data_IF_429329159749
#
_entry.id   IF_429329159749
#
_cell.length_a   1.000
_cell.length_b   1.000
_cell.length_c   1.000
_cell.angle_alpha   90.00
_cell.angle_beta   90.00
_cell.angle_gamma   90.00
#
_symmetry.space_group_name_H-M   'P 1'
#
loop_
_entity.id
_entity.type
_entity.pdbx_description
1 polymer ?
#
# COMPACT_ATOMS: atom_id res chain seq x y z
N UNK A 1 -8.19 -1.68 15.56
CA UNK A 1 -7.12 -1.30 14.66
C UNK A 1 -7.83 -2.08 13.17
N UNK A 2 -7.72 -0.92 12.29
CA UNK A 2 -8.56 -0.88 11.24
C UNK A 2 -7.92 -1.89 10.00
N UNK A 3 -8.31 -2.56 9.07
CA UNK A 3 -7.85 -3.10 8.28
C UNK A 3 -8.25 -2.53 7.12
N UNK A 4 -7.82 -1.83 6.04
CA UNK A 4 -8.63 -1.20 5.07
C UNK A 4 -8.43 -1.97 3.81
N UNK A 5 -9.28 -2.18 2.81
CA UNK A 5 -9.59 -3.01 1.87
C UNK A 5 -9.53 -1.83 0.30
N UNK A 6 -8.56 -1.88 -0.08
CA UNK A 6 -9.00 -0.63 -1.40
C UNK A 6 -8.95 -1.24 -2.96
N UNK A 7 -10.28 -1.06 -3.35
CA UNK A 7 -10.44 -1.45 -4.66
C UNK A 7 -10.74 -0.60 -5.76
N UNK A 8 -10.10 -0.94 -7.00
CA UNK A 8 -10.51 0.22 -8.53
C UNK A 8 -11.49 -0.60 -9.21
N UNK A 9 -12.86 -0.57 -8.85
CA UNK A 9 -13.34 -1.11 -9.83
C UNK A 9 -13.81 -0.33 -10.97
N UNK A 10 -13.96 -1.18 -12.63
CA UNK A 10 -14.77 -0.72 -13.43
C UNK A 10 -15.91 -1.19 -13.14
N UNK A 11 -16.97 0.13 -13.98
CA UNK A 11 -18.13 -0.30 -14.28
C UNK A 11 -18.30 -2.00 -14.72
N UNK A 12 -17.82 -2.86 -15.38
CA UNK A 12 -17.87 -4.43 -15.76
C UNK A 12 -18.18 -5.02 -14.33
N UNK A 13 -19.09 -5.51 -13.89
CA UNK A 13 -20.17 -6.14 -12.64
C UNK A 13 -18.82 -7.37 -12.41
N UNK A 14 -18.86 -8.08 -13.51
CA UNK A 14 -18.23 -9.57 -13.65
C UNK A 14 -17.08 -9.50 -13.19
N UNK A 15 -15.93 -8.19 -13.52
CA UNK A 15 -14.19 -8.77 -12.93
C UNK A 15 -14.23 -8.11 -11.49
N UNK A 16 -15.75 -7.08 -11.12
CA UNK A 16 -15.15 -6.65 -10.01
C UNK A 16 -15.78 -7.42 -8.61
N UNK A 17 -16.48 -8.42 -8.70
CA UNK A 17 -17.07 -9.37 -7.77
C UNK A 17 -16.11 -10.65 -7.86
N UNK A 18 -15.48 -10.72 -8.61
CA UNK A 18 -14.17 -11.71 -8.71
C UNK A 18 -12.86 -11.48 -6.88
N UNK A 19 -12.60 -9.86 -7.19
CA UNK A 19 -11.23 -9.30 -6.61
C UNK A 19 -11.99 -9.35 -5.02
N UNK A 20 -13.19 -9.00 -5.24
CA UNK A 20 -13.96 -8.89 -3.62
C UNK A 20 -14.07 -10.12 -3.08
N UNK A 21 -14.43 -11.32 -3.77
CA UNK A 21 -14.61 -12.55 -3.38
C UNK A 21 -13.23 -13.22 -2.85
N UNK A 22 -11.73 -12.84 -3.48
CA UNK A 22 -10.62 -13.33 -3.21
C UNK A 22 -10.01 -12.79 -2.16
N UNK A 23 -10.19 -11.39 -1.89
CA UNK A 23 -9.76 -10.72 -1.01
C UNK A 23 -10.27 -11.03 0.46
N UNK A 24 -11.40 -11.25 0.32
CA UNK A 24 -12.44 -11.62 1.68
C UNK A 24 -11.78 -13.00 2.13
N UNK A 25 -11.64 -13.97 1.10
CA UNK A 25 -11.24 -15.40 1.68
C UNK A 25 -9.97 -15.06 1.86
N UNK A 26 -9.18 -14.25 1.31
CA UNK A 26 -7.31 -13.96 1.82
C UNK A 26 -7.87 -13.12 3.76
N UNK A 27 -8.78 -12.33 3.70
CA UNK A 27 -9.03 -12.05 4.78
C UNK A 27 -9.74 -13.07 6.11
N UNK A 28 -10.61 -13.80 5.71
CA UNK A 28 -11.19 -14.77 7.00
C UNK A 28 -9.91 -15.85 6.80
N UNK A 29 -9.32 -16.13 5.94
CA UNK A 29 -8.39 -17.31 6.14
C UNK A 29 -6.88 -16.76 7.13
N UNK A 30 -6.75 -15.38 7.19
CA UNK A 30 -5.50 -13.96 7.92
C UNK A 30 -6.47 -13.93 9.18
N UNK A 31 -7.74 -14.80 9.76
CA UNK A 31 -8.55 -14.68 10.72
C UNK A 31 -8.61 -13.13 11.30
N UNK A 32 -8.88 -11.89 9.79
CA UNK A 32 -9.64 -10.89 10.54
C UNK A 32 -11.11 -11.21 10.36
N UNK A 33 -11.87 -10.28 11.11
CA UNK A 33 -13.11 -10.40 11.31
C UNK A 33 -13.92 -8.96 10.26
N UNK A 34 -14.93 -8.98 9.80
CA UNK A 34 -15.61 -8.01 9.15
C UNK A 34 -16.03 -6.72 9.83
N UNK A 35 -16.19 -6.80 11.20
CA UNK A 35 -16.13 -5.29 11.97
C UNK A 35 -14.49 -4.70 11.85
N UNK A 36 -13.76 -5.18 11.49
CA UNK A 36 -12.29 -4.67 11.69
C UNK A 36 -11.71 -4.59 10.30
N UNK A 37 -12.57 -4.75 9.13
CA UNK A 37 -12.81 -4.31 7.88
C UNK A 37 -13.39 -3.16 7.52
N UNK A 38 -12.40 -1.91 7.01
CA UNK A 38 -13.03 -1.29 5.86
C UNK A 38 -12.87 -1.08 4.60
N UNK A 39 -13.74 -1.56 3.89
CA UNK A 39 -13.65 -0.74 2.19
C UNK A 39 -13.99 0.39 1.80
N UNK A 40 -12.84 0.74 0.56
CA UNK A 40 -12.97 1.47 0.40
C UNK A 40 -12.64 1.59 -1.53
N UNK A 41 -13.90 1.79 -2.66
CA UNK A 41 -13.84 1.60 -3.74
C UNK A 41 -13.95 2.59 -4.65
N UNK A 42 -12.86 3.34 -5.18
CA UNK A 42 -13.23 4.05 -6.48
C UNK A 42 -13.21 3.40 -7.98
N UNK A 43 -14.73 3.73 -8.77
CA UNK A 43 -14.72 3.65 -10.27
C UNK A 43 -13.54 4.56 -10.85
N UNK A 44 -13.22 3.31 -12.02
CA UNK A 44 -11.93 3.41 -12.99
C UNK A 44 -12.74 4.14 -14.39
N UNK A 45 -14.11 4.92 -14.51
CA UNK A 45 -14.23 5.56 -15.14
C UNK A 45 -13.34 6.38 -15.87
N UNK A 46 -13.28 6.38 -17.00
CA UNK A 46 -12.54 7.17 -18.06
C UNK A 46 -12.69 8.94 -18.17
N UNK A 47 -11.38 9.64 -18.04
CA UNK A 47 -10.88 10.88 -17.79
C UNK A 47 -10.59 11.18 -16.37
N UNK A 48 -11.46 10.69 -15.47
CA UNK A 48 -11.52 11.75 -13.90
C UNK A 48 -10.87 10.93 -13.01
N UNK A 49 -9.65 11.61 -12.19
CA UNK A 49 -8.75 11.37 -11.72
C UNK A 49 -8.98 11.51 -10.36
N UNK A 50 -10.11 11.39 -10.08
CA UNK A 50 -11.00 12.19 -8.31
C UNK A 50 -11.40 10.77 -7.90
N UNK A 51 -10.19 9.87 -7.08
CA UNK A 51 -10.13 8.82 -6.30
C UNK A 51 -10.37 9.46 -4.88
N UNK A 52 -11.61 9.59 -4.74
CA UNK A 52 -12.29 10.29 -3.56
C UNK A 52 -12.30 8.66 -2.32
N UNK A 53 -12.23 7.96 -2.55
CA UNK A 53 -12.37 6.96 -1.73
C UNK A 53 -10.73 6.45 -1.38
N UNK A 54 -9.63 6.80 -2.43
CA UNK A 54 -8.09 6.73 -1.73
C UNK A 54 -7.79 8.19 -0.90
N UNK A 55 -8.50 9.17 -1.23
CA UNK A 55 -8.38 10.24 -0.22
C UNK A 55 -8.75 10.00 1.33
N UNK A 56 -9.84 9.45 1.74
CA UNK A 56 -10.11 9.05 2.52
C UNK A 56 -9.49 7.70 3.12
N UNK A 57 -8.52 7.07 2.45
CA UNK A 57 -8.18 5.51 2.84
C UNK A 57 -6.96 6.67 3.64
N UNK A 58 -6.06 7.51 2.72
CA UNK A 58 -4.90 8.42 3.17
C UNK A 58 -5.07 8.70 4.33
N UNK A 59 -6.15 9.50 4.58
CA UNK A 59 -6.30 10.38 5.74
C UNK A 59 -6.73 9.59 6.76
N UNK A 60 -7.40 8.20 6.88
CA UNK A 60 -7.32 7.03 7.79
C UNK A 60 -6.10 6.82 8.20
N UNK A 61 -5.24 6.44 7.46
CA UNK A 61 -4.06 5.87 7.72
C UNK A 61 -2.99 7.08 8.58
N UNK A 62 -3.00 8.09 7.90
CA UNK A 62 -2.67 9.67 8.79
C UNK A 62 -3.01 9.73 9.95
N UNK A 63 -4.39 9.13 10.22
CA UNK A 63 -5.14 9.56 11.48
C UNK A 63 -4.75 8.50 12.63
N UNK A 64 -3.85 7.17 12.05
CA UNK A 64 -3.70 6.07 12.72
C UNK A 64 -4.22 5.07 12.71
N UNK A 65 -5.24 5.02 12.24
CA UNK A 65 -6.89 4.57 12.56
C UNK A 65 -6.53 3.38 11.32
N UNK A 66 -5.99 3.22 10.51
CA UNK A 66 -5.78 2.12 9.45
C UNK A 66 -4.00 1.88 9.31
N UNK A 67 -3.90 0.24 9.36
CA UNK A 67 -2.47 -0.18 9.84
C UNK A 67 -1.75 -1.15 9.12
N UNK A 68 -2.73 -1.79 7.99
CA UNK A 68 -3.39 -2.87 7.19
C UNK A 68 -3.85 -2.60 6.11
N UNK A 69 -3.28 -2.30 4.54
CA UNK A 69 -3.62 -1.89 3.65
C UNK A 69 -3.53 -3.23 2.82
N UNK A 70 -4.92 -3.82 1.98
CA UNK A 70 -5.05 -4.85 1.50
C UNK A 70 -5.54 -3.92 0.06
N UNK A 71 -5.14 -4.70 -1.37
CA UNK A 71 -5.49 -4.34 -2.62
C UNK A 71 -4.89 -5.60 -3.33
N UNK A 72 -5.78 -5.52 -4.18
CA UNK A 72 -5.73 -6.68 -5.21
C UNK A 72 -4.33 -6.58 -5.81
N UNK A 73 -4.01 -5.73 -6.81
CA UNK A 73 -2.77 -5.10 -7.51
C UNK A 73 -2.19 -3.87 -6.85
N UNK A 74 -0.67 -3.55 -6.49
CA UNK A 74 -0.04 -2.68 -6.88
C UNK A 74 -0.55 -1.43 -7.37
N UNK A 75 -0.89 -2.13 -8.79
CA UNK A 75 -1.38 -0.94 -10.05
C UNK A 75 -2.83 -0.07 -9.58
N UNK A 76 -3.28 -0.94 -8.98
CA UNK A 76 -4.96 -0.11 -8.02
C UNK A 76 -4.13 1.34 -7.30
N UNK A 77 -2.96 1.20 -6.59
CA UNK A 77 -2.76 2.24 -5.60
C UNK A 77 -2.19 3.65 -6.76
N UNK A 78 -1.18 3.14 -7.66
CA UNK A 78 -0.22 3.94 -9.00
C UNK A 78 -0.73 3.36 -9.78
N UNK A 79 -0.36 4.24 -11.10
CA UNK A 79 -0.47 3.26 -12.47
C UNK A 79 0.80 4.02 -12.51
N UNK A 80 1.55 4.96 -11.93
CA UNK A 80 2.78 5.56 -12.27
C UNK A 80 3.92 5.16 -11.14
N UNK A 81 5.13 4.41 -11.67
CA UNK A 81 5.84 3.98 -10.78
C UNK A 81 7.02 4.59 -9.60
N UNK A 82 6.65 5.97 -9.94
CA UNK A 82 7.73 6.50 -8.62
C UNK A 82 6.66 7.00 -8.32
N UNK A 83 5.75 7.59 -8.15
CA UNK A 83 4.21 8.16 -7.34
C UNK A 83 3.88 6.65 -6.56
N UNK A 84 3.62 5.86 -7.02
CA UNK A 84 3.57 4.34 -6.32
C UNK A 84 4.66 4.02 -5.36
N UNK A 85 5.74 3.86 -5.70
CA UNK A 85 6.95 3.34 -4.94
C UNK A 85 7.17 4.43 -4.15
N UNK A 86 7.17 5.64 -3.58
CA UNK A 86 7.22 6.98 -3.12
C UNK A 86 6.13 6.74 -2.01
N UNK A 87 4.52 6.63 -2.39
CA UNK A 87 3.49 6.17 -1.29
C UNK A 87 3.51 4.95 -0.63
N UNK A 88 3.84 4.10 -1.57
CA UNK A 88 4.64 2.81 -0.25
C UNK A 88 5.69 3.47 0.48
N UNK A 89 6.33 3.80 0.18
CA UNK A 89 7.72 4.09 1.05
C UNK A 89 6.79 4.98 2.35
N UNK A 90 6.09 5.71 2.21
CA UNK A 90 5.53 7.24 3.25
C UNK A 90 4.70 6.06 4.04
N UNK A 91 3.54 5.20 3.84
CA UNK A 91 3.06 4.33 4.75
C UNK A 91 3.87 3.44 5.30
N UNK A 92 5.01 2.44 4.54
CA UNK A 92 5.90 1.78 5.35
C UNK A 92 6.45 2.20 6.19
N UNK A 93 7.26 3.98 5.91
CA UNK A 93 7.92 4.60 7.13
C UNK A 93 6.48 4.63 8.44
N UNK A 94 5.22 4.81 8.28
CA UNK A 94 4.67 5.28 9.44
C UNK A 94 3.87 3.82 10.01
N UNK A 95 4.65 2.72 9.90
CA UNK A 95 4.48 1.41 10.26
C UNK A 95 3.32 0.42 9.40
N UNK A 96 2.76 1.49 7.99
CA UNK A 96 1.25 0.80 7.41
C UNK A 96 1.90 -0.92 6.97
N UNK A 97 1.53 -1.90 7.27
CA UNK A 97 1.74 -3.12 6.37
C UNK A 97 0.58 -3.40 5.20
N UNK A 98 1.18 -2.76 4.11
CA UNK A 98 0.19 -2.86 2.76
C UNK A 98 0.80 -4.51 1.99
N UNK A 99 -0.55 -5.17 1.99
CA UNK A 99 -0.49 -6.79 0.98
C UNK A 99 -1.08 -6.38 0.13
N UNK A 100 -0.73 -6.96 -0.63
CA UNK A 100 -0.85 -7.27 -2.61
C UNK A 100 -1.43 -8.56 -2.71
N UNK A 101 -2.62 -8.88 -3.16
CA UNK A 101 -3.20 -10.93 -3.04
C UNK A 101 -2.71 -11.14 -4.46
N UNK A 102 -3.01 -10.57 -5.16
CA UNK A 102 -2.32 -11.65 -6.48
C UNK A 102 -0.77 -11.37 -6.45
N UNK A 103 -0.08 -10.64 -6.58
CA UNK A 103 1.05 -11.09 -6.67
C UNK A 103 1.65 -11.37 -5.40
N UNK A 104 1.25 -12.03 -4.42
CA UNK A 104 1.37 -12.88 -3.16
C UNK A 104 2.88 -11.83 -2.65
N UNK A 105 2.72 -10.28 -2.47
CA UNK A 105 4.02 -9.41 -1.78
C UNK A 105 3.10 -8.82 -0.85
N UNK A 106 3.96 -9.09 0.53
CA UNK A 106 4.05 -8.45 1.86
C UNK A 106 5.14 -7.27 1.86
N UNK A 107 4.27 -6.28 2.43
CA UNK A 107 5.81 -5.20 2.25
C UNK A 107 5.93 -4.98 3.72
N UNK A 108 6.17 -6.32 4.45
CA UNK A 108 6.61 -6.42 5.56
C UNK A 108 8.10 -6.96 5.75
N UNK A 109 8.79 -5.98 6.53
CA UNK A 109 10.42 -6.63 6.74
C UNK A 109 11.45 -6.80 5.22
N UNK A 110 11.66 -7.62 4.28
CA UNK A 110 12.66 -7.11 3.87
C UNK A 110 11.89 -6.69 2.32
N UNK A 111 11.10 -6.77 2.11
CA UNK A 111 10.47 -6.48 0.84
C UNK A 111 10.12 -4.92 0.97
N UNK A 112 9.91 -4.65 2.18
CA UNK A 112 9.47 -3.06 2.26
C UNK A 112 10.50 -2.91 2.51
N UNK A 113 11.50 -2.43 2.63
CA UNK A 113 13.01 -2.16 2.71
C UNK A 113 13.31 -1.93 1.36
N UNK A 114 13.40 -2.90 0.66
CA UNK A 114 13.77 -2.45 -0.70
C UNK A 114 13.12 -1.45 -1.71
N UNK A 115 11.38 -1.83 -1.56
CA UNK A 115 10.80 -0.52 -2.06
C UNK A 115 11.57 0.52 -1.51
N UNK A 116 11.58 0.88 -0.20
CA UNK A 116 12.32 1.90 0.98
C UNK A 116 13.35 2.57 -0.27
N UNK A 117 14.20 1.64 0.20
CA UNK A 117 15.50 1.91 -0.81
C UNK A 117 15.32 2.19 -2.39
N UNK A 118 14.69 1.60 -3.40
CA UNK A 118 14.37 2.28 -4.50
C UNK A 118 13.33 3.55 -4.40
N UNK A 119 12.84 3.82 -3.36
CA UNK A 119 11.64 5.06 -2.89
C UNK A 119 13.39 6.54 -3.13
N UNK A 120 14.12 6.01 -2.33
CA UNK A 120 15.44 6.72 -2.11
C UNK A 120 15.93 6.84 -3.14
N UNK A 121 16.31 5.89 -3.83
CA UNK A 121 17.16 6.15 -4.82
C UNK A 121 16.34 6.80 -6.02
N UNK A 122 14.94 6.60 -6.55
CA UNK A 122 14.39 7.13 -7.67
C UNK A 122 14.03 8.77 -7.46
N UNK A 123 14.10 9.33 -5.99
CA UNK A 123 14.05 10.82 -5.71
C UNK A 123 15.75 10.81 -6.55
N UNK A 124 15.48 12.20 -7.51
CA UNK A 124 16.83 12.39 -8.32
C UNK A 124 17.82 13.25 -7.13
N UNK A 125 17.43 13.92 -6.43
CA UNK A 125 18.13 14.27 -5.61
C UNK A 125 19.11 13.53 -4.45
N UNK A 126 18.82 12.37 -4.79
CA UNK A 126 19.26 11.36 -3.77
C UNK A 126 20.53 10.26 -4.68
N UNK A 127 20.53 10.26 -5.88
CA UNK A 127 21.17 9.95 -7.04
C UNK A 127 22.10 10.05 -6.78
N UNK A 128 22.40 11.83 -6.33
CA UNK A 128 23.37 12.11 -5.82
C UNK A 128 24.04 12.49 -4.40
N UNK A 129 23.29 11.64 -4.11
CA UNK A 129 23.64 11.24 -2.17
C UNK A 129 24.53 10.63 -2.12
N UNK A 130 25.82 10.73 -1.06
CA UNK A 130 27.09 9.82 -1.16
C UNK A 130 26.77 8.50 -0.71
N UNK A 131 26.61 7.25 -1.02
CA UNK A 131 26.05 6.16 -0.69
C UNK A 131 25.44 5.51 0.79
N UNK A 132 26.92 6.44 1.84
CA UNK A 132 26.57 6.66 3.20
C UNK A 132 24.86 6.56 3.70
N UNK A 133 24.63 7.90 2.64
CA UNK A 133 23.44 8.16 3.69
C UNK A 133 22.43 7.43 2.84
N UNK A 134 22.25 6.91 1.91
CA UNK A 134 21.31 5.91 1.54
C UNK A 134 21.30 4.46 2.35
N UNK A 135 22.38 4.18 2.14
CA UNK A 135 22.64 3.25 3.77
C UNK A 135 22.28 3.46 5.00
N UNK A 136 22.24 5.16 5.09
CA UNK A 136 21.89 5.44 6.81
C UNK A 136 20.32 5.31 6.86
N UNK A 137 19.62 5.78 5.48
CA UNK A 137 18.33 5.84 5.49
C UNK A 137 17.90 4.49 5.21
N UNK A 138 18.20 3.87 4.51
CA UNK A 138 17.55 2.12 4.71
C UNK A 138 18.05 1.76 6.21
N UNK A 139 19.10 1.88 6.56
CA UNK A 139 19.37 1.09 8.09
C UNK A 139 18.69 1.61 9.49
N UNK A 140 18.15 2.92 9.26
CA UNK A 140 17.39 3.40 9.93
C UNK A 140 15.98 3.28 10.49
N UNK A 141 15.50 2.67 8.95
CA UNK A 141 14.07 2.71 8.93
C UNK A 141 14.57 0.92 9.02
N UNK A 142 15.20 -0.36 8.61
CA UNK A 142 16.00 -1.70 8.67
C UNK A 142 15.58 -2.00 10.60
N UNK A 143 15.51 -0.80 11.19
CA UNK A 143 15.95 -0.96 12.69
C UNK A 143 14.37 -0.41 13.20
N UNK A 144 13.82 -0.08 12.56
CA UNK A 144 12.37 1.08 13.42
C UNK A 144 11.14 -0.43 13.10
N UNK A 145 11.75 -1.33 11.84
CA UNK A 145 10.74 -2.29 11.42
C UNK A 145 11.31 -3.94 12.42
N UNK A 146 12.50 -3.64 12.79
CA UNK A 146 12.45 -4.66 14.12
C UNK A 146 12.14 -4.78 15.23
N UNK A 147 12.23 -3.37 15.79
CA UNK A 147 11.46 -3.15 17.13
C UNK A 147 10.31 -3.42 17.25
N UNK A 148 9.26 -3.76 16.73
CA UNK A 148 7.86 -4.15 16.77
C UNK A 148 7.55 -5.81 16.28
#
# INVERSE_FOLDING_TARGET
MTIAVYCRVSTVRQKTDSQVAEITKWLTANGYDEDQIQWFSDKETGKTLHRTQFNKLQKAIFAGEVRTVVVWKLDRISRRLRDGINLLADWCDRGVRVVSITQAIDLTGAVGRMIAAVAVAANSAIVDAPPRQIARSAAAYARSIRSQ
#
